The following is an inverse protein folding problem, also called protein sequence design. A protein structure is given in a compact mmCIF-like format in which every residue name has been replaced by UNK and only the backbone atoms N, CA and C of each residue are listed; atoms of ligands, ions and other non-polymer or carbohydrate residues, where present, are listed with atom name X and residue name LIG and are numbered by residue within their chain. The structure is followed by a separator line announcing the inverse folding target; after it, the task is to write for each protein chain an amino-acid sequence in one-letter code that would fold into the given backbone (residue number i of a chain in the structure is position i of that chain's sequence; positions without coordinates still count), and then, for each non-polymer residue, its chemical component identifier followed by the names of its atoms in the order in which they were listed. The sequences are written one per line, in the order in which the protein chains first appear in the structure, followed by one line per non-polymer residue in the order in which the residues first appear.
data_IF_470582215577
#
_entry.id   IF_470582215577
#
_cell.length_a   1.000
_cell.length_b   1.000
_cell.length_c   1.000
_cell.angle_alpha   90.00
_cell.angle_beta   90.00
_cell.angle_gamma   90.00
#
_symmetry.space_group_name_H-M   'P 1'
#
loop_
_entity.id
_entity.type
_entity.pdbx_description
1 polymer ?
#
# COMPACT_ATOMS: atom_id res chain seq x y z
N UNK A 1 42.27 24.18 -34.94
CA UNK A 1 41.73 24.47 -33.03
C UNK A 1 40.37 24.47 -33.08
N UNK A 2 39.49 24.96 -33.84
CA UNK A 2 38.26 25.14 -33.34
C UNK A 2 37.47 24.29 -34.17
N UNK A 3 37.69 23.36 -34.98
CA UNK A 3 36.51 22.54 -35.28
C UNK A 3 36.60 21.37 -34.30
N UNK A 4 37.82 20.96 -33.24
CA UNK A 4 37.61 20.03 -32.27
C UNK A 4 37.00 20.42 -31.00
N UNK A 5 36.83 22.34 -30.91
CA UNK A 5 35.75 22.47 -29.90
C UNK A 5 34.42 21.89 -29.61
N UNK A 6 34.25 22.55 -30.80
CA UNK A 6 32.95 22.38 -31.30
C UNK A 6 32.23 21.19 -31.38
N UNK A 7 32.70 20.05 -31.65
CA UNK A 7 32.62 18.14 -31.52
C UNK A 7 32.48 18.40 -29.99
N UNK A 8 33.04 18.81 -28.84
CA UNK A 8 33.02 18.47 -27.75
C UNK A 8 31.64 18.66 -27.17
N UNK A 9 31.41 20.33 -27.63
CA UNK A 9 30.10 20.80 -27.07
C UNK A 9 29.07 20.01 -27.44
N UNK A 10 29.03 19.86 -28.80
CA UNK A 10 28.15 18.98 -29.45
C UNK A 10 27.78 17.67 -28.33
N UNK A 11 28.60 16.30 -28.23
CA UNK A 11 28.68 15.54 -27.35
C UNK A 11 28.31 15.91 -25.71
N UNK A 12 28.42 16.98 -25.04
CA UNK A 12 28.19 17.73 -23.83
C UNK A 12 26.39 17.57 -23.62
N UNK A 13 26.26 17.99 -24.50
CA UNK A 13 24.58 18.63 -24.89
C UNK A 13 23.93 16.73 -24.79
N UNK A 14 24.35 16.17 -25.63
CA UNK A 14 23.94 14.65 -25.67
C UNK A 14 23.51 14.19 -24.51
N UNK A 15 24.54 14.10 -23.61
CA UNK A 15 24.15 13.50 -22.09
C UNK A 15 23.17 14.28 -21.03
N UNK A 16 22.58 15.25 -21.17
CA UNK A 16 21.71 16.20 -20.51
C UNK A 16 20.00 15.89 -20.99
N UNK A 17 19.81 15.01 -22.04
CA UNK A 17 18.39 14.70 -22.21
C UNK A 17 18.06 13.51 -21.68
N UNK A 18 18.56 12.83 -20.90
CA UNK A 18 17.97 11.79 -19.55
C UNK A 18 17.53 12.10 -18.49
N UNK A 19 16.70 12.38 -18.34
CA UNK A 19 16.04 12.68 -16.76
C UNK A 19 14.93 13.32 -16.58
N UNK A 20 14.10 12.74 -16.96
CA UNK A 20 12.48 13.46 -17.47
C UNK A 20 11.08 12.17 -17.01
N UNK A 21 11.49 10.93 -16.67
CA UNK A 21 10.79 10.16 -16.67
C UNK A 21 10.27 9.53 -15.25
N UNK A 22 11.43 10.08 -13.75
CA UNK A 22 11.49 9.15 -12.46
C UNK A 22 10.40 10.18 -11.76
N UNK A 23 10.20 11.51 -12.04
CA UNK A 23 9.48 12.29 -11.32
C UNK A 23 8.01 12.18 -11.24
N UNK A 24 7.68 11.85 -12.57
CA UNK A 24 6.37 11.85 -12.69
C UNK A 24 5.32 10.41 -11.87
N UNK A 25 6.21 9.09 -11.67
CA UNK A 25 6.09 7.79 -11.17
C UNK A 25 5.71 8.18 -9.33
N UNK A 26 7.12 8.51 -8.74
CA UNK A 26 6.90 9.24 -7.36
C UNK A 26 5.67 9.63 -7.19
N UNK A 27 5.43 10.47 -7.67
CA UNK A 27 4.05 11.20 -7.32
C UNK A 27 2.77 10.59 -7.21
N UNK A 28 2.71 9.62 -8.34
CA UNK A 28 1.61 8.60 -8.30
C UNK A 28 1.67 7.50 -7.59
N UNK A 29 2.52 7.45 -6.84
CA UNK A 29 2.57 6.38 -5.64
C UNK A 29 2.20 6.85 -4.45
N UNK A 30 2.18 8.34 -4.21
CA UNK A 30 1.93 8.94 -2.89
C UNK A 30 0.28 9.02 -2.79
N UNK A 31 -0.39 8.54 -4.36
CA UNK A 31 -1.50 8.88 -4.35
C UNK A 31 -2.78 7.50 -4.12
N UNK A 32 -2.04 6.47 -3.46
CA UNK A 32 -2.79 5.44 -2.91
C UNK A 32 -2.55 5.48 -1.28
N UNK A 33 -3.69 5.53 -0.80
CA UNK A 33 -3.77 5.74 0.51
C UNK A 33 -4.84 4.47 0.88
N UNK A 34 -4.56 4.51 2.44
CA UNK A 34 -5.14 3.14 3.22
C UNK A 34 -6.03 3.59 4.51
N UNK A 35 -7.22 3.50 5.13
CA UNK A 35 -7.14 4.86 5.86
C UNK A 35 -8.39 3.60 6.23
N UNK A 36 -8.75 3.65 7.76
CA UNK A 36 -10.11 3.03 8.61
C UNK A 36 -11.03 4.14 8.56
N UNK A 37 -11.97 3.59 8.92
CA UNK A 37 -13.11 4.78 8.76
C UNK A 37 -13.53 5.41 10.22
N UNK A 38 -12.92 4.86 11.50
CA UNK A 38 -13.03 5.56 12.96
C UNK A 38 -11.22 5.31 12.64
N UNK A 39 -11.35 6.39 14.54
CA UNK A 39 -9.85 6.24 15.14
C UNK A 39 -9.48 5.29 16.39
N UNK A 40 -11.14 4.69 16.74
CA UNK A 40 -11.35 3.87 17.87
C UNK A 40 -12.89 3.39 17.50
N UNK A 41 -12.59 1.83 18.24
CA UNK A 41 -13.42 0.78 18.45
C UNK A 41 -13.64 0.14 18.87
N UNK A 42 -15.01 -0.43 19.28
CA UNK A 42 -15.37 -1.47 20.55
C UNK A 42 -15.16 -3.07 19.81
N UNK A 43 -14.99 -3.58 20.71
CA UNK A 43 -14.94 -4.95 20.49
C UNK A 43 -16.09 -5.69 19.65
N UNK A 44 -16.83 -4.52 19.45
CA UNK A 44 -18.54 -5.43 19.06
C UNK A 44 -18.61 -4.26 17.05
N UNK A 45 -17.74 -2.91 17.06
CA UNK A 45 -17.66 -2.11 15.69
C UNK A 45 -17.10 -3.39 15.14
N UNK A 46 -17.35 -3.21 13.60
CA UNK A 46 -16.79 -3.52 12.14
C UNK A 46 -15.61 -2.29 12.09
N UNK A 47 -14.90 -2.63 11.73
CA UNK A 47 -13.75 -1.45 11.18
C UNK A 47 -13.45 -1.66 9.69
N UNK A 48 -14.03 -0.67 8.68
CA UNK A 48 -13.87 -0.86 7.61
C UNK A 48 -12.89 0.18 7.08
N UNK A 49 -11.83 -0.73 6.20
CA UNK A 49 -10.83 0.02 5.05
C UNK A 49 -11.57 0.14 4.09
N UNK A 50 -10.61 1.40 3.88
CA UNK A 50 -10.98 1.61 3.05
C UNK A 50 -9.40 2.30 1.98
N UNK A 51 -9.49 1.34 1.20
CA UNK A 51 -8.34 1.85 -0.26
C UNK A 51 -8.52 2.58 -1.28
N UNK A 52 -8.24 4.20 -0.98
CA UNK A 52 -8.15 4.83 -2.00
C UNK A 52 -7.20 5.12 -3.47
N UNK A 53 -7.67 4.28 -4.29
CA UNK A 53 -6.57 4.64 -5.23
C UNK A 53 -6.88 5.95 -6.51
N UNK A 54 -6.24 6.62 -5.89
CA UNK A 54 -5.85 8.39 -7.13
C UNK A 54 -5.06 7.88 -8.15
N UNK A 55 -4.24 7.14 -8.06
CA UNK A 55 -2.65 6.71 -8.78
C UNK A 55 -3.67 6.68 -10.09
N UNK A 56 -2.98 6.97 -11.83
CA UNK A 56 -3.37 6.65 -12.56
C UNK A 56 -3.20 5.51 -13.39
N UNK A 57 -3.05 4.21 -12.06
CA UNK A 57 -2.62 3.02 -12.76
C UNK A 57 -3.43 2.23 -11.57
N UNK A 58 -3.76 0.76 -12.32
CA UNK A 58 -4.78 -0.71 -11.52
C UNK A 58 -3.76 -0.93 -10.95
N UNK A 59 -3.81 -1.34 -9.49
CA UNK A 59 -3.69 -2.07 -8.78
C UNK A 59 -4.03 -3.52 -8.17
N UNK A 60 -3.33 -4.71 -7.81
CA UNK A 60 -4.10 -6.09 -7.76
C UNK A 60 -3.72 -5.90 -5.89
N UNK A 61 -4.75 -6.73 -5.66
CA UNK A 61 -4.80 -7.16 -4.24
C UNK A 61 -5.19 -8.45 -4.07
N UNK A 62 -4.38 -8.99 -3.11
CA UNK A 62 -5.09 -10.34 -2.35
C UNK A 62 -5.82 -10.80 -1.71
N UNK A 63 -6.57 -12.09 -1.87
CA UNK A 63 -7.81 -12.49 -1.09
C UNK A 63 -7.52 -13.56 -0.70
N UNK A 64 -7.31 -13.64 0.49
CA UNK A 64 -7.30 -15.47 0.89
C UNK A 64 -8.66 -16.26 1.18
N UNK A 65 -8.76 -17.21 0.54
CA UNK A 65 -9.96 -18.14 0.27
C UNK A 65 -11.02 -17.70 0.08
N UNK A 66 -10.78 -16.30 -1.03
CA UNK A 66 -11.54 -15.52 -2.13
C UNK A 66 -12.22 -14.10 -0.99
N UNK A 67 -12.41 -14.10 0.26
CA UNK A 67 -13.08 -13.61 0.98
C UNK A 67 -11.76 -12.88 2.00
N UNK A 68 -10.74 -12.89 2.75
CA UNK A 68 -10.09 -12.41 3.59
C UNK A 68 -9.25 -11.28 2.87
N UNK A 69 -9.18 -10.44 2.57
CA UNK A 69 -8.01 -9.33 2.26
C UNK A 69 -6.93 -9.97 3.01
N UNK A 70 -5.47 -10.17 2.02
CA UNK A 70 -4.21 -10.38 2.59
C UNK A 70 -3.41 -9.28 3.13
N UNK A 71 -4.00 -8.90 4.50
CA UNK A 71 -2.90 -7.93 5.37
C UNK A 71 -2.07 -8.30 6.57
N UNK A 72 -1.31 -7.73 7.17
CA UNK A 72 -0.78 -7.83 8.55
C UNK A 72 -1.08 -6.62 9.51
N UNK A 73 -0.91 -6.72 10.36
CA UNK A 73 -1.30 -5.76 11.57
C UNK A 73 -0.05 -5.36 12.56
N UNK A 74 0.03 -4.39 13.43
CA UNK A 74 0.78 -3.96 13.94
C UNK A 74 0.28 -3.44 15.57
N UNK A 75 0.86 -3.72 16.38
CA UNK A 75 0.59 -3.02 17.83
C UNK A 75 1.34 -1.84 17.92
N UNK A 76 1.30 -1.47 18.78
CA UNK A 76 2.07 -0.35 19.29
C UNK A 76 2.13 -0.88 20.57
N UNK A 77 3.24 -1.07 21.41
CA UNK A 77 4.06 -1.19 22.46
C UNK A 77 5.24 0.20 22.70
N UNK A 78 5.15 0.35 23.84
CA UNK A 78 5.81 1.54 24.09
C UNK A 78 6.37 2.81 23.07
N UNK A 79 5.34 3.29 22.55
CA UNK A 79 5.26 4.31 21.27
C UNK A 79 6.31 3.48 19.97
N UNK A 80 6.72 2.22 20.09
CA UNK A 80 7.33 1.46 18.79
C UNK A 80 6.02 0.83 18.27
N UNK A 81 6.24 0.24 17.18
CA UNK A 81 5.55 -0.58 16.30
C UNK A 81 6.21 -1.63 16.27
N UNK A 82 5.01 -3.04 16.68
CA UNK A 82 5.43 -4.14 16.95
C UNK A 82 6.20 -4.84 15.11
N UNK A 83 6.53 -6.27 15.21
CA UNK A 83 7.09 -7.10 14.13
C UNK A 83 5.21 -6.87 13.48
N UNK A 84 5.42 -7.42 12.13
CA UNK A 84 4.30 -7.62 11.57
C UNK A 84 3.55 -9.01 12.14
N UNK A 85 2.50 -8.41 12.56
CA UNK A 85 1.73 -9.96 13.12
C UNK A 85 0.53 -10.34 11.82
N UNK A 86 0.21 -11.56 12.06
CA UNK A 86 -0.68 -12.49 11.21
C UNK A 86 -1.96 -12.43 11.79
N UNK A 87 -3.25 -12.36 10.93
CA UNK A 87 -4.64 -13.04 11.24
C UNK A 87 -4.35 -13.84 11.21
N UNK A 88 -5.31 -14.89 11.86
CA UNK A 88 -5.63 -16.39 11.79
C UNK A 88 -6.06 -17.04 10.45
N UNK A 89 -6.76 -16.20 9.55
CA UNK A 89 -7.14 -16.63 8.13
C UNK A 89 -5.88 -17.16 7.14
N UNK A 90 -4.46 -16.52 7.60
CA UNK A 90 -3.11 -16.40 6.67
C UNK A 90 -2.72 -17.74 6.80
N UNK A 91 -3.03 -18.85 7.79
CA UNK A 91 -2.55 -19.80 8.35
C UNK A 91 -3.90 -21.35 7.20
N UNK A 92 -4.91 -20.23 7.24
CA UNK A 92 -5.56 -21.05 6.01
C UNK A 92 -4.97 -21.58 4.80
N UNK A 93 -5.61 -23.48 4.83
CA UNK A 93 -4.82 -24.21 3.41
C UNK A 93 -6.01 -23.87 2.02
N UNK A 94 -5.87 -22.67 1.46
CA UNK A 94 -6.58 -22.35 0.44
C UNK A 94 -5.97 -21.23 -0.54
N UNK A 95 -6.42 -21.71 -1.14
CA UNK A 95 -5.74 -20.01 -2.70
C UNK A 95 -5.72 -18.89 -2.08
N UNK A 96 -4.88 -18.03 -2.78
CA UNK A 96 -5.05 -16.77 -3.06
C UNK A 96 -5.91 -16.29 -4.26
N UNK A 97 -6.82 -15.66 -3.90
CA UNK A 97 -7.47 -14.79 -5.29
C UNK A 97 -7.30 -13.34 -5.62
N UNK A 98 -6.87 -13.18 -6.90
CA UNK A 98 -6.09 -12.16 -6.89
C UNK A 98 -7.54 -11.00 -6.88
N UNK A 99 -7.74 -9.94 -6.79
CA UNK A 99 -8.99 -8.49 -7.13
C UNK A 99 -8.19 -7.30 -7.85
N UNK A 100 -8.48 -6.35 -8.53
CA UNK A 100 -8.22 -5.27 -9.09
C UNK A 100 -9.25 -4.38 -8.39
N UNK A 101 -8.09 -3.21 -7.86
CA UNK A 101 -8.56 -1.45 -7.83
C UNK A 101 -8.42 -1.27 -8.80
N UNK A 102 -9.31 -0.40 -9.81
CA UNK A 102 -9.14 0.37 -10.55
C UNK A 102 -8.60 1.41 -10.62
N UNK A 103 -7.41 2.24 -11.19
CA UNK A 103 -7.43 3.93 -11.34
C UNK A 103 -8.76 4.93 -10.81
N UNK A 104 -8.22 5.48 -10.34
CA UNK A 104 -9.08 6.38 -9.98
C UNK A 104 -10.57 6.27 -9.11
N UNK A 105 -10.46 5.00 -8.00
CA UNK A 105 -11.55 3.95 -7.61
C UNK A 105 -11.04 4.01 -5.97
N UNK A 106 -12.15 3.44 -5.02
CA UNK A 106 -12.14 3.44 -4.03
C UNK A 106 -12.46 1.72 -3.71
N UNK A 107 -12.03 1.30 -2.90
CA UNK A 107 -12.06 -0.19 -2.52
C UNK A 107 -12.37 -0.30 -1.19
N UNK A 108 -13.58 -0.92 -0.64
CA UNK A 108 -13.81 -0.72 0.59
C UNK A 108 -13.80 -2.19 1.16
N UNK A 109 -13.36 -2.24 2.51
CA UNK A 109 -13.07 -3.92 3.06
C UNK A 109 -13.43 -3.65 4.43
N UNK A 110 -14.91 -4.52 5.23
CA UNK A 110 -15.32 -4.52 6.38
C UNK A 110 -14.69 -5.70 7.22
N UNK A 111 -14.36 -5.48 8.37
CA UNK A 111 -13.77 -6.86 9.13
C UNK A 111 -13.84 -6.39 10.75
N UNK A 112 -14.47 -7.14 11.67
CA UNK A 112 -15.32 -7.46 12.75
C UNK A 112 -13.83 -7.19 13.75
N UNK A 113 -13.97 -6.04 14.57
CA UNK A 113 -12.94 -5.31 15.78
C UNK A 113 -12.59 -6.94 16.22
N UNK A 114 -13.66 -7.88 16.88
CA UNK A 114 -12.74 -9.04 17.79
C UNK A 114 -12.07 -9.75 16.83
N UNK A 115 -11.97 -9.22 15.88
CA UNK A 115 -10.66 -10.58 15.53
C UNK A 115 -9.02 -9.75 16.10
N UNK A 116 -9.00 -8.77 16.78
CA UNK A 116 -8.02 -8.63 17.67
C UNK A 116 -8.28 -9.07 18.96
N UNK A 117 -7.11 -10.10 19.59
CA UNK A 117 -7.81 -10.83 20.61
C UNK A 117 -6.86 -10.14 22.17
N UNK A 118 -6.77 -8.34 21.76
CA UNK A 118 -6.35 -7.71 23.15
C UNK A 118 -6.65 -6.17 22.56
N UNK A 119 -6.96 -5.68 23.82
CA UNK A 119 -6.87 -4.09 23.34
C UNK A 119 -5.57 -3.26 23.15
N UNK A 120 -6.02 -2.21 22.42
CA UNK A 120 -4.16 -1.48 22.18
C UNK A 120 -4.48 -0.41 20.91
N UNK A 121 -3.75 0.18 20.54
CA UNK A 121 -3.19 1.08 19.63
C UNK A 121 -3.01 0.01 18.11
N UNK A 122 -3.45 0.02 16.98
CA UNK A 122 -2.91 -0.82 16.03
C UNK A 122 -2.95 0.01 14.40
N UNK A 123 -2.24 -0.77 13.56
CA UNK A 123 -2.27 -0.11 12.25
C UNK A 123 -2.10 -1.25 11.22
N UNK A 124 -2.88 -1.19 10.14
CA UNK A 124 -2.63 -2.16 8.89
C UNK A 124 -1.65 -2.10 7.92
N UNK A 125 -1.32 -3.27 7.55
CA UNK A 125 -0.53 -3.07 6.34
C UNK A 125 -1.17 -3.95 5.15
N UNK A 126 -1.53 -3.49 4.03
CA UNK A 126 -1.59 -4.13 2.80
C UNK A 126 -0.71 -4.45 1.88
N UNK A 127 -0.34 -5.46 1.31
CA UNK A 127 0.54 -5.94 0.46
C UNK A 127 -0.30 -5.74 -1.16
N UNK A 128 0.22 -4.86 -1.91
CA UNK A 128 -0.15 -4.39 -3.44
C UNK A 128 0.64 -4.60 -4.40
N UNK A 129 0.57 -5.44 -5.72
CA UNK A 129 1.02 -5.44 -6.86
C UNK A 129 0.40 -4.36 -7.57
N UNK A 130 1.87 -3.75 -7.86
CA UNK A 130 1.30 -2.74 -9.02
C UNK A 130 2.11 -3.85 -10.98
N UNK A 131 1.22 -4.18 -11.72
CA UNK A 131 1.15 -4.46 -13.01
C UNK A 131 2.60 -3.62 -13.80
N UNK A 132 2.21 -2.61 -13.70
CA UNK A 132 3.17 -1.95 -14.74
C UNK A 132 4.45 -1.44 -13.96
N UNK A 133 4.91 -1.47 -12.75
CA UNK A 133 6.09 -1.93 -12.19
C UNK A 133 6.98 -3.23 -11.78
N UNK A 134 5.99 -4.46 -12.28
CA UNK A 134 6.39 -5.42 -11.95
C UNK A 134 6.56 -5.88 -10.46
N UNK A 135 6.55 -4.98 -9.70
CA UNK A 135 6.77 -4.79 -7.73
C UNK A 135 5.62 -4.73 -7.02
N UNK A 136 5.71 -5.59 -6.42
CA UNK A 136 5.07 -5.41 -4.57
C UNK A 136 5.66 -3.79 -3.85
N UNK A 137 4.17 -3.00 -3.52
CA UNK A 137 4.28 -2.05 -2.38
C UNK A 137 3.61 -2.29 -1.33
N UNK A 138 3.73 -1.93 -0.49
CA UNK A 138 2.70 -1.61 0.96
C UNK A 138 2.23 -0.48 2.00
N UNK A 139 0.93 -0.75 1.49
CA UNK A 139 -0.01 0.39 2.44
C UNK A 139 0.38 0.49 3.78
N UNK A 140 0.21 1.25 4.64
CA UNK A 140 0.38 1.53 6.08
C UNK A 140 -1.22 2.37 6.12
N UNK A 141 -1.56 1.67 6.95
CA UNK A 141 -2.95 2.45 7.59
C UNK A 141 -2.63 3.92 8.43
N UNK A 142 -3.39 4.49 8.60
CA UNK A 142 -3.40 5.63 10.05
C UNK A 142 -3.78 4.31 11.52
N UNK A 143 -3.35 4.59 12.34
CA UNK A 143 -3.42 4.42 13.78
C UNK A 143 -4.81 3.90 14.04
N UNK A 144 -5.29 3.66 15.43
CA UNK A 144 -6.33 3.41 15.76
C UNK A 144 -6.81 2.12 17.05
N UNK A 145 -7.15 2.68 17.87
CA UNK A 145 -7.91 2.43 19.23
C UNK A 145 -8.70 1.02 19.16
N UNK A 146 -8.60 -0.04 19.67
CA UNK A 146 -9.23 -1.37 19.89
C UNK A 146 -9.48 -1.06 21.37
N UNK A 147 -10.55 -1.20 21.89
CA UNK A 147 -11.18 -1.40 23.54
C UNK A 147 -11.85 -2.59 24.14
#
# INVERSE_FOLDING_TARGET
MMKVFIFCILMFLLFFSCKKEITGIENSLNQVTLLTDKISYTNLDSINLNIENKSGFDMVIGFRCGVYLEMFYQKEENKVWSDNLFFWYMSLHCPTFLDTIQANSTFTHSIPSEIFESTGTFRFLVTYYLPRKDTNMVLISNSFEVR
#
